data_IF_320585158639
#
_entry.id   IF_320585158639
#
_cell.length_a   1.000
_cell.length_b   1.000
_cell.length_c   1.000
_cell.angle_alpha   90.00
_cell.angle_beta   90.00
_cell.angle_gamma   90.00
#
_symmetry.space_group_name_H-M   'P 1'
#
loop_
_entity.id
_entity.type
_entity.pdbx_description
1 polymer ?
#
# COMPACT_ATOMS: atom_id res chain seq x y z
N UNK A 1 -29.30 19.20 16.32
CA UNK A 1 -28.93 18.79 14.64
C UNK A 1 -28.36 17.56 14.51
N UNK A 2 -28.56 16.30 14.68
CA UNK A 2 -28.09 15.51 14.79
C UNK A 2 -27.12 15.18 13.50
N UNK A 3 -26.40 15.65 13.23
CA UNK A 3 -25.51 15.29 11.66
C UNK A 3 -25.55 13.61 11.85
N UNK A 4 -26.37 13.01 11.10
CA UNK A 4 -25.73 11.51 10.62
C UNK A 4 -24.19 11.37 9.80
N UNK A 5 -23.26 11.07 10.92
CA UNK A 5 -22.43 11.00 9.58
C UNK A 5 -22.30 9.79 9.46
N UNK A 6 -22.45 9.22 8.13
CA UNK A 6 -22.24 8.44 7.31
C UNK A 6 -20.69 7.40 8.00
N UNK A 7 -21.08 6.53 7.76
CA UNK A 7 -19.87 5.38 7.88
C UNK A 7 -19.61 6.14 6.43
N UNK A 8 -17.76 5.61 6.49
CA UNK A 8 -16.55 6.11 5.38
C UNK A 8 -17.25 4.87 4.12
N UNK A 9 -16.96 4.96 3.01
CA UNK A 9 -17.05 3.96 1.63
C UNK A 9 -15.90 3.01 1.87
N UNK A 10 -16.05 1.94 2.21
CA UNK A 10 -14.59 1.05 2.32
C UNK A 10 -14.09 0.82 0.65
N UNK A 11 -13.09 0.83 0.14
CA UNK A 11 -12.38 0.52 -0.52
C UNK A 11 -12.19 -0.99 -0.73
N UNK A 12 -13.21 -1.43 -2.12
CA UNK A 12 -13.24 -2.87 -2.44
C UNK A 12 -12.20 -2.78 -3.53
N UNK A 13 -11.78 -4.58 -3.14
CA UNK A 13 -10.53 -4.96 -3.96
C UNK A 13 -11.13 -5.34 -5.28
N UNK A 14 -11.04 -4.93 -6.61
CA UNK A 14 -11.49 -4.80 -7.63
C UNK A 14 -10.09 -5.64 -8.46
N UNK A 15 -10.93 -6.19 -10.08
CA UNK A 15 -9.62 -7.18 -10.75
C UNK A 15 -9.47 -5.80 -11.61
N UNK A 16 -9.56 -4.82 -11.70
CA UNK A 16 -9.19 -3.72 -12.42
C UNK A 16 -8.07 -3.43 -12.11
N UNK A 17 -7.47 -3.76 -10.21
CA UNK A 17 -6.64 -3.65 -9.93
C UNK A 17 -5.25 -4.63 -9.69
N UNK A 18 -5.66 -5.70 -10.53
CA UNK A 18 -4.91 -7.01 -10.67
C UNK A 18 -3.95 -6.78 -11.58
N UNK A 19 -2.57 -7.07 -11.14
CA UNK A 19 -1.39 -7.19 -12.09
C UNK A 19 -0.64 -8.58 -12.65
N UNK A 20 -1.50 -9.63 -11.52
CA UNK A 20 -1.17 -10.84 -12.29
C UNK A 20 0.73 -11.28 -11.55
N UNK A 21 1.02 -10.44 -10.16
CA UNK A 21 1.79 -10.71 -9.70
C UNK A 21 1.60 -11.01 -8.54
N UNK A 22 1.31 -12.09 -7.99
CA UNK A 22 0.68 -12.38 -6.65
C UNK A 22 1.30 -11.68 -5.63
N UNK A 23 2.15 -11.77 -5.31
CA UNK A 23 2.77 -10.81 -4.03
C UNK A 23 2.45 -9.67 -4.24
N UNK A 24 3.02 -8.99 -4.68
CA UNK A 24 2.07 -7.48 -5.24
C UNK A 24 0.89 -7.65 -5.02
N UNK A 25 -0.16 -7.96 -5.87
CA UNK A 25 -1.64 -7.98 -5.46
C UNK A 25 -1.99 -8.32 -4.41
N UNK A 26 -1.28 -9.19 -3.65
CA UNK A 26 -1.82 -9.67 -1.83
C UNK A 26 -1.14 -8.28 -1.64
N UNK A 27 -0.20 -7.51 -1.64
CA UNK A 27 -0.15 -6.41 -1.00
C UNK A 27 -0.70 -5.25 -0.85
N UNK A 28 -0.98 -4.98 -2.06
CA UNK A 28 -2.40 -4.14 -2.76
C UNK A 28 -3.35 -4.40 -1.72
N UNK A 29 -4.17 -5.46 -1.73
CA UNK A 29 -5.10 -6.29 -1.13
C UNK A 29 -4.68 -5.47 0.30
N UNK A 30 -3.50 -5.66 1.03
CA UNK A 30 -3.49 -5.36 2.48
C UNK A 30 -3.02 -3.82 2.62
N UNK A 31 -2.68 -3.42 1.59
CA UNK A 31 -2.60 -1.68 2.30
C UNK A 31 -4.29 -1.43 1.81
N UNK A 32 -4.93 -1.57 1.47
CA UNK A 32 -6.42 -1.62 0.96
C UNK A 32 -7.22 -1.83 2.62
N UNK A 33 -6.51 -2.68 3.18
CA UNK A 33 -7.41 -3.19 4.18
C UNK A 33 -6.65 -2.07 5.43
N UNK A 34 -5.31 -1.46 5.23
CA UNK A 34 -4.90 -1.04 6.39
C UNK A 34 -5.56 0.54 6.07
N UNK A 35 -5.68 1.25 4.73
CA UNK A 35 -6.58 2.08 4.32
C UNK A 35 -8.08 2.19 5.05
N UNK A 36 -8.53 1.04 4.55
CA UNK A 36 -10.09 0.96 5.39
C UNK A 36 -10.68 0.95 6.83
N UNK A 37 -9.03 0.45 7.54
CA UNK A 37 -9.08 0.74 9.02
C UNK A 37 -9.00 1.61 9.62
N UNK A 38 -7.83 2.58 9.11
CA UNK A 38 -7.94 4.16 9.41
C UNK A 38 -8.62 4.88 8.93
N UNK A 39 -9.90 4.48 8.17
CA UNK A 39 -11.16 5.07 7.74
C UNK A 39 -12.37 5.09 9.01
N UNK A 40 -12.23 3.72 9.54
CA UNK A 40 -12.62 3.46 10.90
C UNK A 40 -12.55 3.62 11.97
N UNK A 41 -11.02 3.72 12.16
CA UNK A 41 -10.84 4.27 13.42
C UNK A 41 -10.71 6.03 13.83
N UNK A 42 -10.63 6.54 12.64
CA UNK A 42 -10.83 7.74 12.19
C UNK A 42 -12.51 8.34 12.40
N UNK A 43 -13.49 7.57 11.84
CA UNK A 43 -14.76 7.62 11.66
C UNK A 43 -15.38 7.66 13.24
N UNK A 44 -14.82 6.17 14.18
CA UNK A 44 -14.88 5.59 15.64
C UNK A 44 -14.54 7.15 16.35
N UNK A 45 -13.88 8.06 15.89
CA UNK A 45 -12.77 8.82 16.94
C UNK A 45 -11.96 8.22 17.88
N UNK A 46 -11.05 7.29 17.19
CA UNK A 46 -10.62 6.56 18.43
C UNK A 46 -8.73 6.99 17.76
N UNK A 47 -8.61 7.77 18.29
CA UNK A 47 -7.22 8.13 18.21
C UNK A 47 -6.03 7.02 18.56
N UNK A 48 -5.84 6.48 19.69
CA UNK A 48 -4.90 5.49 19.70
C UNK A 48 -4.88 4.75 18.36
N UNK A 49 -6.23 4.27 18.30
CA UNK A 49 -6.30 2.96 16.81
C UNK A 49 -5.60 4.09 15.51
N UNK A 50 -6.40 5.15 15.37
CA UNK A 50 -5.60 6.04 14.21
C UNK A 50 -4.41 6.03 14.28
N UNK A 51 -3.27 6.22 15.16
CA UNK A 51 -1.96 6.41 15.20
C UNK A 51 -1.19 5.05 15.27
N UNK A 52 -1.80 3.83 15.60
CA UNK A 52 -1.09 2.63 15.45
C UNK A 52 -1.56 2.19 13.97
N UNK A 53 -2.75 2.53 13.26
CA UNK A 53 -3.02 2.36 11.70
C UNK A 53 -1.72 3.31 11.06
N UNK A 54 -1.54 4.34 11.46
CA UNK A 54 -0.58 5.55 10.81
C UNK A 54 0.63 4.68 11.17
N UNK A 55 1.28 3.96 11.86
CA UNK A 55 2.33 3.65 11.65
C UNK A 55 2.76 2.12 11.30
N UNK A 56 1.00 1.37 11.26
CA UNK A 56 1.31 0.41 10.24
C UNK A 56 1.72 0.49 8.76
N UNK A 57 0.57 2.09 8.36
CA UNK A 57 1.00 1.81 7.06
C UNK A 57 2.18 2.66 6.81
N UNK A 58 2.61 3.28 7.53
CA UNK A 58 4.10 3.90 7.14
C UNK A 58 5.16 2.71 6.73
N UNK A 59 4.89 1.62 7.75
CA UNK A 59 6.08 0.59 7.85
C UNK A 59 5.95 -0.31 6.53
N UNK A 60 4.15 -0.43 6.39
CA UNK A 60 3.80 -1.79 5.06
C UNK A 60 3.90 -0.99 3.82
N UNK A 61 4.01 0.50 3.81
CA UNK A 61 4.33 0.92 2.40
C UNK A 61 5.88 1.20 2.24
N UNK A 62 6.78 1.00 3.12
CA UNK A 62 7.91 0.88 2.77
C UNK A 62 8.76 -0.52 2.56
N UNK A 63 7.81 -1.64 2.80
CA UNK A 63 8.49 -3.14 2.91
C UNK A 63 8.02 -2.96 1.63
N UNK A 64 6.46 -2.64 0.92
CA UNK A 64 5.83 -2.98 -0.39
C UNK A 64 6.81 -2.48 -1.60
N UNK A 65 7.43 -1.01 -0.90
CA UNK A 65 7.60 -0.09 -2.30
C UNK A 65 9.43 -0.90 -2.50
N UNK A 66 9.55 -1.44 -1.20
CA UNK A 66 11.23 -2.17 -1.39
C UNK A 66 11.01 -3.57 -2.43
N UNK A 67 9.68 -4.37 -2.26
CA UNK A 67 9.55 -5.50 -2.83
C UNK A 67 9.60 -4.86 -4.37
N UNK A 68 8.26 -4.13 -4.91
CA UNK A 68 8.18 -3.63 -5.95
C UNK A 68 9.55 -3.15 -6.72
N UNK A 69 10.29 -1.94 -6.18
CA UNK A 69 11.23 -2.01 -6.31
C UNK A 69 12.46 -2.71 -6.56
N UNK A 70 12.84 -4.14 -6.08
CA UNK A 70 13.44 -4.83 -6.28
C UNK A 70 13.38 -5.96 -7.36
N UNK A 71 11.72 -6.33 -7.59
CA UNK A 71 11.48 -7.06 -8.77
C UNK A 71 11.26 -6.03 -9.91
N UNK A 72 11.24 -4.99 -9.97
CA UNK A 72 11.46 -4.02 -11.07
C UNK A 72 13.15 -4.18 -12.01
N UNK A 73 13.48 -4.01 -10.52
CA UNK A 73 15.19 -4.30 -10.88
C UNK A 73 15.61 -5.10 -11.10
N UNK A 74 15.43 -6.24 -10.96
CA UNK A 74 15.70 -7.50 -11.54
C UNK A 74 15.09 -7.97 -12.99
N UNK A 75 14.11 -7.01 -12.46
CA UNK A 75 13.31 -7.41 -14.31
C UNK A 75 13.47 -6.94 -15.00
N UNK A 76 14.80 -5.62 -14.68
CA UNK A 76 16.23 -4.54 -15.51
C UNK A 76 14.22 -3.44 -16.40
N UNK A 77 13.29 -3.30 -15.85
CA UNK A 77 12.49 -2.11 -15.77
C UNK A 77 12.73 -0.92 -16.18
N UNK A 78 12.83 -0.28 -17.27
CA UNK A 78 13.15 0.89 -17.64
C UNK A 78 12.87 2.29 -16.94
N UNK A 79 11.39 2.40 -16.37
CA UNK A 79 10.39 2.84 -15.57
C UNK A 79 10.77 3.26 -13.47
N UNK A 80 11.90 2.23 -13.72
CA UNK A 80 12.36 2.08 -12.34
C UNK A 80 12.41 3.29 -11.48
N UNK A 81 13.34 4.55 -11.96
CA UNK A 81 13.55 5.53 -11.12
C UNK A 81 12.69 6.37 -11.07
N UNK A 82 12.18 6.74 -12.25
CA UNK A 82 10.58 7.45 -12.25
C UNK A 82 9.77 6.79 -11.08
N UNK A 83 9.54 5.51 -10.68
CA UNK A 83 8.65 4.60 -10.16
C UNK A 83 8.78 4.83 -8.75
N UNK A 84 10.11 4.98 -8.24
CA UNK A 84 10.94 5.34 -6.82
C UNK A 84 10.97 6.48 -6.58
N UNK A 85 11.09 7.72 -7.50
CA UNK A 85 10.47 8.94 -7.40
C UNK A 85 9.25 9.12 -6.77
N UNK A 86 8.01 8.23 -7.01
CA UNK A 86 6.49 8.45 -6.84
C UNK A 86 6.47 7.56 -5.35
N UNK A 87 7.19 6.84 -4.98
CA UNK A 87 7.07 6.02 -3.75
C UNK A 87 8.24 7.17 -2.77
N UNK A 88 9.05 8.02 -3.18
CA UNK A 88 9.75 8.60 -2.17
C UNK A 88 8.66 9.60 -2.16
N UNK A 89 7.83 10.36 -3.15
CA UNK A 89 7.11 11.27 -2.96
C UNK A 89 5.77 11.11 -1.84
N UNK A 90 5.28 9.69 -2.35
CA UNK A 90 4.10 9.23 -1.37
C UNK A 90 4.55 8.42 0.24
N UNK A 91 5.63 8.42 0.48
CA UNK A 91 6.27 8.05 1.51
C UNK A 91 6.76 9.58 2.31
N UNK A 92 7.48 10.63 1.95
CA UNK A 92 6.81 11.92 2.36
C UNK A 92 5.67 12.06 2.92
N UNK A 93 4.58 11.90 2.25
CA UNK A 93 3.31 12.44 2.02
C UNK A 93 2.98 12.05 3.65
N UNK A 94 2.95 11.00 3.84
CA UNK A 94 2.16 9.67 4.75
C UNK A 94 2.89 10.35 5.98
N UNK A 95 4.41 10.23 6.08
CA UNK A 95 5.16 11.00 7.26
C UNK A 95 4.50 12.17 7.48
N UNK A 96 4.33 13.07 6.68
CA UNK A 96 3.44 14.50 7.22
C UNK A 96 2.27 14.39 7.53
N UNK A 97 1.71 13.82 6.87
CA UNK A 97 0.24 13.65 7.57
C UNK A 97 0.23 12.84 9.25
N UNK A 98 1.10 12.01 9.49
CA UNK A 98 1.64 11.49 10.66
C UNK A 98 1.61 12.47 11.53
N UNK A 99 3.04 13.42 11.22
CA UNK A 99 3.41 14.71 11.87
C UNK A 99 2.39 15.59 12.35
N UNK A 100 1.71 15.80 11.47
CA UNK A 100 0.39 17.12 11.75
C UNK A 100 -0.89 16.30 12.35
N UNK A 101 -1.03 14.83 12.51
CA UNK A 101 -2.38 14.47 13.24
C UNK A 101 -1.33 14.01 14.71
N UNK A 102 -0.20 14.15 14.91
CA UNK A 102 0.29 14.44 16.49
C UNK A 102 0.55 15.64 16.60
N UNK A 103 0.38 16.55 15.87
CA UNK A 103 -0.23 17.92 16.35
C UNK A 103 -1.30 18.38 16.92
N UNK A 104 -2.22 17.56 16.77
CA UNK A 104 -3.57 17.70 16.81
C UNK A 104 -4.40 18.90 15.76
N UNK A 105 -3.91 18.63 14.33
CA UNK A 105 -4.40 18.91 13.08
C UNK A 105 -5.32 18.25 12.40
N UNK A 106 -6.73 18.61 12.39
CA UNK A 106 -7.32 17.95 11.51
C UNK A 106 -7.19 17.50 10.28
N UNK A 107 -6.26 17.07 9.86
CA UNK A 107 -5.62 16.69 8.36
C UNK A 107 -6.55 15.25 7.64
N UNK A 108 -6.84 14.60 8.56
CA UNK A 108 -7.61 13.18 8.15
C UNK A 108 -8.17 12.72 6.92
N UNK A 109 -9.25 14.23 6.67
CA UNK A 109 -10.24 14.10 5.47
C UNK A 109 -9.10 13.86 4.52
N UNK A 110 -8.25 14.83 4.15
CA UNK A 110 -7.11 14.99 3.19
C UNK A 110 -6.17 13.85 2.92
N UNK A 111 -5.82 13.00 4.34
CA UNK A 111 -5.26 11.98 3.93
C UNK A 111 -6.01 11.32 3.47
N UNK A 112 -7.20 10.60 3.95
CA UNK A 112 -7.76 9.78 3.27
C UNK A 112 -8.02 9.95 1.64
N UNK A 113 -8.46 10.94 1.39
CA UNK A 113 -8.59 11.62 0.13
C UNK A 113 -7.34 11.39 -0.53
N UNK A 114 -6.17 11.54 0.06
CA UNK A 114 -4.51 11.65 -0.84
C UNK A 114 -4.34 9.80 -1.13
N UNK A 115 -4.71 9.47 0.08
CA UNK A 115 -4.23 7.79 0.00
C UNK A 115 -4.88 7.29 -0.82
N UNK A 116 -6.52 7.13 -1.03
CA UNK A 116 -7.30 6.50 -1.81
C UNK A 116 -7.01 6.61 -3.43
N UNK A 117 -7.38 7.78 -3.48
CA UNK A 117 -6.69 8.66 -5.32
C UNK A 117 -5.15 7.84 -5.68
N UNK A 118 -3.99 8.30 -4.45
CA UNK A 118 -2.95 7.91 -5.15
C UNK A 118 -2.91 6.21 -5.31
N UNK A 119 -3.56 5.03 -4.71
CA UNK A 119 -3.34 3.93 -4.37
C UNK A 119 -4.30 3.40 -6.06
N UNK A 120 -5.13 3.59 -6.09
CA UNK A 120 -6.27 3.44 -6.83
C UNK A 120 -5.27 4.39 -8.57
N UNK A 121 -4.90 5.64 -8.47
CA UNK A 121 -4.22 5.85 -9.72
C UNK A 121 -2.64 5.20 -9.86
N UNK A 122 -2.06 5.09 -8.64
CA UNK A 122 -0.49 4.30 -9.19
C UNK A 122 -0.88 2.51 -9.32
N UNK A 123 -1.91 2.24 -8.41
CA UNK A 123 -2.20 0.29 -8.78
C UNK A 123 -2.22 0.21 -10.40
N UNK A 124 -4.11 1.52 -10.74
CA UNK A 124 -3.99 1.23 -12.00
C UNK A 124 -3.29 1.31 -13.11
N UNK A 125 -2.34 2.12 -12.77
CA UNK A 125 -1.97 2.68 -14.20
C UNK A 125 -0.20 2.83 -13.82
N UNK A 126 0.44 3.16 -13.23
CA UNK A 126 1.78 3.05 -12.89
C UNK A 126 2.26 1.70 -12.67
N UNK A 127 2.17 1.16 -11.64
CA UNK A 127 2.30 -0.26 -11.71
C UNK A 127 1.95 -1.07 -12.98
N UNK A 128 0.97 -0.77 -13.42
CA UNK A 128 0.73 -1.60 -14.81
C UNK A 128 1.82 -1.66 -15.89
N UNK A 129 2.47 -0.31 -15.85
CA UNK A 129 3.90 -0.08 -16.64
C UNK A 129 4.62 -0.94 -16.65
N UNK A 130 4.88 -1.63 -15.27
CA UNK A 130 6.31 -2.28 -14.94
C UNK A 130 5.40 -4.05 -15.12
N UNK A 131 4.14 -4.61 -14.99
CA UNK A 131 4.16 -5.90 -14.72
C UNK A 131 4.15 -6.78 -15.61
N UNK A 132 4.54 -6.23 -17.09
CA UNK A 132 4.96 -7.04 -17.70
C UNK A 132 6.48 -7.70 -17.81
N UNK A 133 7.28 -6.85 -17.65
CA UNK A 133 8.30 -7.25 -17.56
C UNK A 133 9.06 -8.02 -16.40
N UNK A 134 8.10 -7.60 -15.11
CA UNK A 134 8.30 -8.18 -13.71
C UNK A 134 7.75 -9.93 -14.09
N UNK A 135 6.56 -9.92 -15.04
CA UNK A 135 5.67 -11.16 -14.94
C UNK A 135 6.89 -12.31 -16.06
N UNK A 136 7.18 -11.42 -17.05
CA UNK A 136 8.52 -12.52 -18.18
C UNK A 136 9.77 -12.28 -17.26
N UNK A 137 9.98 -11.78 -16.54
CA UNK A 137 11.22 -12.53 -15.26
C UNK A 137 10.88 -13.33 -14.63
N UNK A 138 9.71 -13.28 -13.85
CA UNK A 138 9.54 -14.39 -12.86
C UNK A 138 8.67 -15.73 -13.89
N UNK A 139 8.47 -15.59 -14.94
CA UNK A 139 8.50 -16.45 -15.82
C UNK A 139 9.71 -17.60 -16.08
N UNK A 140 11.10 -16.97 -15.92
CA UNK A 140 12.03 -17.63 -16.21
C UNK A 140 12.94 -18.04 -15.15
N UNK A 141 12.43 -17.84 -14.05
CA UNK A 141 12.57 -18.16 -12.87
C UNK A 141 12.20 -19.58 -12.44
N UNK A 142 13.06 -20.55 -11.89
CA UNK A 142 12.28 -22.08 -11.39
C UNK A 142 11.78 -21.58 -10.04
N UNK A 143 10.70 -22.39 -9.92
CA UNK A 143 9.66 -22.16 -8.57
C UNK A 143 10.73 -22.32 -7.76
N UNK A 144 10.08 -21.08 -6.91
CA UNK A 144 11.04 -20.81 -5.41
C UNK A 144 11.26 -22.33 -4.59
N UNK A 145 12.59 -22.06 -4.37
CA UNK A 145 12.76 -23.39 -3.34
C UNK A 145 11.72 -23.52 -1.80
N UNK A 146 11.39 -24.13 -1.11
CA UNK A 146 10.48 -23.64 -0.04
C UNK A 146 11.08 -23.20 0.92
N UNK A 147 12.56 -22.72 1.20
CA UNK A 147 13.03 -21.63 1.99
C UNK A 147 12.99 -20.50 1.92
N UNK A 148 12.50 -19.81 0.07
CA UNK A 148 11.99 -18.49 0.10
C UNK A 148 10.96 -18.32 -0.10
N UNK A 149 10.01 -19.55 -0.49
CA UNK A 149 8.13 -19.34 -0.37
C UNK A 149 8.19 -19.38 1.55
N UNK A 150 8.91 -19.89 1.94
CA UNK A 150 8.39 -20.25 3.75
C UNK A 150 9.02 -18.64 4.16
N UNK A 151 9.73 -17.65 4.00
CA UNK A 151 10.40 -16.69 4.29
C UNK A 151 9.14 -15.63 3.59
N UNK A 152 8.56 -15.50 2.53
CA UNK A 152 7.51 -14.70 2.19
C UNK A 152 6.23 -14.90 2.73
N UNK A 153 5.95 -16.18 3.12
CA UNK A 153 5.05 -16.95 4.39
C UNK A 153 4.83 -15.91 5.32
N UNK A 154 6.03 -16.01 5.93
CA UNK A 154 6.17 -15.72 7.27
C UNK A 154 6.03 -14.09 7.05
N UNK A 155 6.75 -13.46 6.01
CA UNK A 155 6.51 -11.93 6.06
C UNK A 155 5.29 -11.53 5.86
N UNK A 156 4.32 -12.00 5.13
CA UNK A 156 3.29 -11.89 4.70
C UNK A 156 2.26 -12.28 6.61
N UNK A 157 2.47 -13.17 6.88
CA UNK A 157 2.07 -13.74 8.53
C UNK A 157 2.39 -12.89 9.65
N UNK A 158 3.73 -11.80 9.41
CA UNK A 158 3.46 -11.06 10.53
C UNK A 158 2.92 -9.53 10.63
N UNK A 159 1.89 -9.41 9.25
CA UNK A 159 1.32 -8.41 8.86
C UNK A 159 -0.34 -9.00 9.16
N UNK A 160 -0.63 -10.05 9.15
CA UNK A 160 -2.02 -10.97 9.25
C UNK A 160 -2.47 -10.95 10.67
N UNK A 161 -1.94 -10.38 11.35
CA UNK A 161 -2.06 -10.23 13.25
C UNK A 161 -2.46 -8.56 13.62
#
# INVERSE_FOLDING_TARGET
MNLIIKPPIKIVWHASLELGIDIIDEQHKRLIGIINDLYMARFEQNIEHVNKTLDELNEYTRVHFATEEALMEKAGCACLEAHKLEHDQMKKQIKLFAKAFAKSDDVSQDLQSMLMNWLLSHTAQTDKGYSEDVKRFLATKPEPDKATASRWAVFIKKFKA
#
